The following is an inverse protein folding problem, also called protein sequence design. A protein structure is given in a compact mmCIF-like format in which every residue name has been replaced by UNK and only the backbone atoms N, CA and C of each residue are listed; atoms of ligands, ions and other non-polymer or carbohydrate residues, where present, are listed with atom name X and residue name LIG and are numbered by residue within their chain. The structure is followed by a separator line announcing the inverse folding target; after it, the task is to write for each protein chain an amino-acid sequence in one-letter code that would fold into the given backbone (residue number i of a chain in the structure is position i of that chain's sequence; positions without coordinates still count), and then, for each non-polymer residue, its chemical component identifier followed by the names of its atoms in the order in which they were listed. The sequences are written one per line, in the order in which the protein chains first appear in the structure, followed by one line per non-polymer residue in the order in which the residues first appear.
data_IF_555831835482
#
_entry.id   IF_555831835482
#
_cell.length_a   1.000
_cell.length_b   1.000
_cell.length_c   1.000
_cell.angle_alpha   90.00
_cell.angle_beta   90.00
_cell.angle_gamma   90.00
#
_symmetry.space_group_name_H-M   'P 1'
#
loop_
_entity.id
_entity.type
_entity.pdbx_description
1 polymer ?
#
# COMPACT_ATOMS: atom_id res chain seq x y z
N UNK A 1 -9.92 11.82 1.72
CA UNK A 1 -9.56 10.47 1.32
C UNK A 1 -9.59 9.93 0.18
N UNK A 2 -9.07 9.64 -0.98
CA UNK A 2 -9.21 9.08 -1.82
C UNK A 2 -9.55 7.72 -2.07
N UNK A 3 -9.71 6.61 -1.31
CA UNK A 3 -10.09 5.75 -1.66
C UNK A 3 -11.43 5.27 -1.19
N UNK A 4 -11.90 4.44 -1.59
CA UNK A 4 -13.35 3.74 -1.61
C UNK A 4 -13.42 3.08 -0.07
N UNK A 5 -12.21 2.49 0.53
CA UNK A 5 -12.26 2.19 1.56
C UNK A 5 -12.47 2.96 2.66
N UNK A 6 -12.73 4.26 2.43
CA UNK A 6 -12.81 5.55 3.21
C UNK A 6 -14.61 5.29 3.26
N UNK A 7 -15.27 5.07 2.70
CA UNK A 7 -16.38 4.77 2.69
C UNK A 7 -17.60 3.88 3.43
N UNK A 8 -16.66 2.84 4.38
CA UNK A 8 -17.07 1.93 5.39
C UNK A 8 -15.66 2.10 6.47
N UNK A 9 -16.27 2.48 7.69
CA UNK A 9 -15.86 3.15 8.91
C UNK A 9 -16.16 1.54 9.96
N UNK A 10 -16.45 0.36 9.58
CA UNK A 10 -16.40 -0.71 10.56
C UNK A 10 -15.47 -1.77 9.78
N UNK A 11 -14.62 -2.24 10.75
CA UNK A 11 -14.21 -3.78 10.74
C UNK A 11 -14.52 -4.67 11.15
N UNK A 12 -15.07 -5.85 9.99
CA UNK A 12 -15.89 -6.92 10.40
C UNK A 12 -14.67 -7.77 10.31
N UNK A 13 -14.42 -9.07 11.35
CA UNK A 13 -13.63 -10.03 11.11
C UNK A 13 -14.54 -11.44 11.32
N UNK A 14 -13.79 -12.11 10.26
CA UNK A 14 -14.19 -13.51 10.10
C UNK A 14 -13.39 -14.43 11.21
N UNK A 15 -14.31 -15.29 11.58
CA UNK A 15 -13.93 -16.49 12.92
C UNK A 15 -12.58 -16.80 12.29
N UNK A 16 -11.51 -16.46 13.27
CA UNK A 16 -10.44 -17.74 13.23
C UNK A 16 -10.15 -18.82 12.52
N UNK A 17 -10.90 -19.73 13.02
CA UNK A 17 -11.27 -21.01 13.01
C UNK A 17 -11.81 -21.44 11.55
N UNK A 18 -12.32 -20.08 11.05
CA UNK A 18 -13.10 -20.88 9.72
C UNK A 18 -11.99 -19.97 8.51
N UNK A 19 -11.15 -18.92 9.09
CA UNK A 19 -9.80 -18.70 8.49
C UNK A 19 -8.72 -19.62 8.23
N UNK A 20 -8.39 -20.75 9.32
CA UNK A 20 -7.66 -21.42 9.04
C UNK A 20 -7.86 -23.35 8.27
N UNK A 21 -9.38 -23.24 8.69
CA UNK A 21 -10.11 -24.42 8.08
C UNK A 21 -9.99 -24.26 6.71
N UNK A 22 -10.24 -22.81 6.08
CA UNK A 22 -10.09 -22.91 4.65
C UNK A 22 -9.19 -22.63 3.86
N UNK A 23 -7.95 -21.96 4.80
CA UNK A 23 -6.49 -21.39 4.12
C UNK A 23 -5.89 -23.35 4.24
N UNK A 24 -6.22 -24.07 5.13
CA UNK A 24 -5.92 -25.29 5.25
C UNK A 24 -6.48 -26.06 3.91
N UNK A 25 -7.59 -25.90 4.10
CA UNK A 25 -8.06 -27.12 2.55
C UNK A 25 -7.62 -26.74 1.04
N UNK A 26 -7.54 -25.28 0.88
CA UNK A 26 -6.73 -24.73 -0.07
C UNK A 26 -5.29 -25.07 -0.21
N UNK A 27 -4.71 -25.32 0.96
CA UNK A 27 -3.28 -25.75 0.81
C UNK A 27 -3.51 -27.52 0.48
N UNK A 28 -4.31 -28.39 1.04
CA UNK A 28 -3.99 -29.27 1.05
C UNK A 28 -4.82 -29.78 -0.52
N UNK A 29 -5.50 -29.09 -1.34
CA UNK A 29 -5.86 -28.88 -2.81
C UNK A 29 -4.46 -28.29 -3.53
N UNK A 30 -3.16 -28.54 -2.99
CA UNK A 30 -2.11 -27.59 -3.90
C UNK A 30 -1.87 -25.74 -4.29
N UNK A 31 -2.85 -25.15 -3.27
CA UNK A 31 -2.33 -24.13 -3.67
C UNK A 31 -1.57 -23.65 -3.08
N UNK A 32 -0.50 -22.79 -3.34
CA UNK A 32 0.81 -22.15 -2.61
C UNK A 32 0.83 -20.59 -2.83
N UNK A 33 0.05 -19.95 -3.40
CA UNK A 33 -0.37 -18.31 -2.92
C UNK A 33 -1.61 -17.65 -2.61
N UNK A 34 -1.50 -16.70 -1.58
CA UNK A 34 -2.33 -16.37 -1.09
C UNK A 34 -2.39 -14.94 -0.91
N UNK A 35 -3.49 -14.06 -1.21
CA UNK A 35 -3.33 -12.85 -1.18
C UNK A 35 -4.61 -12.39 -0.34
N UNK A 36 -3.84 -11.75 0.61
CA UNK A 36 -5.42 -11.26 1.90
C UNK A 36 -5.60 -10.02 1.45
N UNK A 37 -7.00 -9.41 1.01
CA UNK A 37 -7.69 -8.38 0.66
C UNK A 37 -7.93 -7.31 1.96
N UNK A 38 -7.48 -7.66 2.78
CA UNK A 38 -7.47 -6.83 4.01
C UNK A 38 -6.70 -5.52 3.65
N UNK A 39 -7.70 -4.71 3.68
CA UNK A 39 -6.57 -3.01 3.43
C UNK A 39 -5.97 -2.61 4.27
N UNK A 40 -5.88 -3.05 5.67
CA UNK A 40 -4.97 -2.91 7.04
C UNK A 40 -5.21 -4.09 7.57
N UNK A 41 -4.54 -5.28 7.17
CA UNK A 41 -3.86 -6.78 7.91
C UNK A 41 -3.90 -6.56 9.42
N UNK A 42 -3.00 -5.63 9.33
CA UNK A 42 -2.20 -5.16 11.32
C UNK A 42 -2.83 -4.13 11.87
N UNK A 43 -4.01 -3.84 11.42
CA UNK A 43 -5.05 -3.04 12.64
C UNK A 43 -5.13 -3.56 14.30
N UNK A 44 -5.13 -4.83 14.10
CA UNK A 44 -5.23 -6.06 15.02
C UNK A 44 -3.63 -6.62 15.64
N UNK A 45 -2.69 -6.10 16.25
CA UNK A 45 -1.06 -6.75 16.02
C UNK A 45 -1.16 -7.80 16.04
N UNK A 46 -2.11 -8.41 17.92
CA UNK A 46 -1.99 -9.97 18.39
C UNK A 46 -2.46 -10.64 17.15
N UNK A 47 -3.51 -10.01 16.37
CA UNK A 47 -4.36 -11.35 16.06
C UNK A 47 -3.65 -11.71 14.61
N UNK A 48 -2.90 -10.21 14.02
CA UNK A 48 -1.73 -10.66 12.73
C UNK A 48 -0.47 -11.86 13.27
N UNK A 49 0.19 -11.39 14.33
CA UNK A 49 1.19 -11.99 14.61
C UNK A 49 0.32 -13.77 14.81
N UNK A 50 -0.74 -13.94 15.81
CA UNK A 50 -1.28 -15.35 15.38
C UNK A 50 -1.50 -16.03 14.60
N UNK A 51 -1.83 -15.47 13.64
CA UNK A 51 -2.43 -15.82 12.43
C UNK A 51 -1.35 -16.12 11.43
N UNK A 52 0.23 -15.03 11.86
CA UNK A 52 1.18 -15.62 10.29
C UNK A 52 2.50 -16.42 11.12
N UNK A 53 1.89 -16.56 12.74
CA UNK A 53 2.83 -17.71 12.96
C UNK A 53 2.06 -18.95 12.92
N UNK A 54 1.02 -18.75 12.58
CA UNK A 54 0.24 -20.48 12.16
C UNK A 54 0.41 -20.56 10.38
N UNK A 55 0.65 -19.59 9.93
CA UNK A 55 0.58 -19.72 8.38
C UNK A 55 2.43 -20.18 8.32
N UNK A 56 2.75 -19.79 9.08
CA UNK A 56 4.74 -19.89 9.08
C UNK A 56 5.14 -21.66 8.95
N UNK A 57 3.86 -22.37 9.38
CA UNK A 57 3.99 -23.51 9.35
C UNK A 57 3.96 -24.26 7.67
N UNK A 58 3.45 -23.72 6.87
CA UNK A 58 3.47 -24.31 5.40
C UNK A 58 4.87 -22.91 4.80
N UNK A 59 5.58 -23.77 5.07
CA UNK A 59 7.07 -23.60 4.15
C UNK A 59 7.07 -23.24 3.07
N UNK A 60 6.30 -24.36 1.98
CA UNK A 60 6.06 -24.15 0.49
C UNK A 60 5.28 -22.77 0.09
N UNK A 61 4.44 -22.15 0.60
CA UNK A 61 3.72 -21.38 0.17
C UNK A 61 3.62 -19.72 0.55
N UNK A 62 3.01 -18.60 -0.54
CA UNK A 62 3.76 -17.40 -0.42
C UNK A 62 2.58 -16.77 0.31
N UNK A 63 2.62 -15.79 1.07
CA UNK A 63 1.51 -15.14 1.41
C UNK A 63 1.96 -13.32 1.17
N UNK A 64 0.71 -12.67 0.85
CA UNK A 64 0.39 -11.56 0.54
C UNK A 64 -0.45 -10.90 1.51
N UNK A 65 0.25 -9.31 2.00
CA UNK A 65 -0.92 -8.60 3.41
C UNK A 65 -0.73 -6.85 2.51
N UNK A 66 -1.52 -6.35 2.69
CA UNK A 66 -1.64 -5.08 2.80
C UNK A 66 -1.43 -4.22 4.33
N UNK A 67 0.04 -4.34 4.38
CA UNK A 67 0.16 -3.18 5.58
C UNK A 67 0.28 -1.80 6.08
N UNK A 68 0.16 -1.64 7.16
CA UNK A 68 0.29 -0.43 7.86
C UNK A 68 1.62 -0.21 7.65
N UNK A 69 2.90 0.48 7.82
CA UNK A 69 3.99 -0.19 7.87
C UNK A 69 4.68 0.75 9.33
N UNK A 70 4.31 2.10 9.67
CA UNK A 70 4.42 2.92 11.08
C UNK A 70 3.54 2.49 12.43
N UNK A 71 2.64 1.55 11.86
CA UNK A 71 2.20 0.92 13.56
C UNK A 71 2.29 -0.98 13.43
N UNK A 72 3.45 -1.16 12.53
CA UNK A 72 4.24 -2.45 12.79
C UNK A 72 4.99 -2.57 14.18
N UNK A 73 4.62 -3.13 15.56
CA UNK A 73 4.53 -3.40 16.88
C UNK A 73 6.08 -3.53 16.94
N UNK A 74 7.07 -3.62 17.58
CA UNK A 74 8.33 -4.25 18.06
C UNK A 74 8.38 -5.72 18.33
N UNK A 75 7.00 -6.66 18.54
CA UNK A 75 6.72 -7.81 19.12
C UNK A 75 6.46 -8.41 17.68
N UNK A 76 5.74 -7.98 16.50
CA UNK A 76 5.80 -8.42 15.20
C UNK A 76 6.55 -8.36 14.36
N UNK A 77 7.89 -7.06 14.19
CA UNK A 77 9.04 -7.09 13.74
C UNK A 77 10.09 -8.56 14.39
N UNK A 78 10.09 -8.54 15.62
CA UNK A 78 11.29 -9.73 16.29
C UNK A 78 10.53 -11.04 15.74
N UNK A 79 9.67 -10.98 15.92
CA UNK A 79 9.21 -12.48 14.58
C UNK A 79 9.16 -12.47 13.44
N UNK A 80 8.72 -11.46 12.75
CA UNK A 80 9.44 -11.74 11.37
C UNK A 80 10.89 -11.89 11.11
N UNK A 81 11.73 -11.25 12.05
CA UNK A 81 13.06 -12.28 12.03
C UNK A 81 13.67 -13.84 11.81
N UNK A 82 12.28 -14.18 12.19
CA UNK A 82 12.25 -16.23 12.00
C UNK A 82 11.67 -16.56 11.24
N UNK A 83 10.76 -16.24 10.39
CA UNK A 83 9.94 -16.27 9.16
C UNK A 83 10.77 -16.69 8.22
N UNK A 84 10.81 -18.05 7.06
CA UNK A 84 11.26 -18.29 6.38
C UNK A 84 11.06 -17.17 5.25
N UNK A 85 12.43 -16.82 4.39
CA UNK A 85 12.40 -15.80 3.27
C UNK A 85 11.50 -16.36 2.74
N UNK A 86 11.12 -14.59 1.87
CA UNK A 86 10.17 -14.83 0.82
C UNK A 86 8.13 -15.32 0.75
N UNK A 87 8.40 -15.82 2.20
CA UNK A 87 6.94 -16.21 2.44
C UNK A 87 5.76 -15.48 3.00
N UNK A 88 6.41 -14.05 3.21
CA UNK A 88 5.69 -13.21 3.42
C UNK A 88 5.91 -12.08 2.10
N UNK A 89 4.60 -11.33 1.58
CA UNK A 89 5.33 -10.45 1.29
C UNK A 89 4.04 -9.27 1.78
N UNK A 90 4.88 -7.93 2.11
CA UNK A 90 3.69 -6.56 2.51
C UNK A 90 3.78 -5.62 1.45
N UNK A 91 2.73 -5.29 0.90
CA UNK A 91 2.12 -4.38 0.20
C UNK A 91 1.74 -2.95 1.19
N UNK A 92 2.84 -1.96 1.17
CA UNK A 92 2.78 -1.04 2.16
C UNK A 92 2.33 0.30 0.82
N UNK A 93 1.35 0.75 1.15
CA UNK A 93 0.68 2.00 0.46
C UNK A 93 1.33 2.88 1.24
N UNK A 94 2.43 3.85 0.63
CA UNK A 94 2.82 5.05 0.92
C UNK A 94 2.13 6.55 0.47
N UNK A 95 2.06 6.16 -0.95
CA UNK A 95 1.23 7.25 -1.57
C UNK A 95 2.14 8.57 -1.61
N UNK A 96 2.47 9.08 -0.99
CA UNK A 96 3.45 9.88 -0.42
C UNK A 96 4.17 10.12 0.44
N UNK A 97 5.38 11.06 0.41
CA UNK A 97 5.57 11.71 1.94
C UNK A 97 5.59 13.27 2.25
N UNK A 98 5.08 13.85 1.24
CA UNK A 98 4.92 15.31 1.80
C UNK A 98 3.51 15.40 2.67
N UNK A 99 4.03 15.74 3.92
CA UNK A 99 3.34 15.67 4.96
C UNK A 99 1.93 16.83 4.80
N UNK A 100 2.29 17.57 3.69
CA UNK A 100 1.38 18.73 3.51
C UNK A 100 0.13 17.96 2.58
N UNK A 101 0.68 17.41 1.57
CA UNK A 101 -0.15 16.23 1.08
C UNK A 101 -1.03 14.78 1.75
N UNK A 102 -0.25 14.17 2.51
CA UNK A 102 -0.87 13.72 3.25
C UNK A 102 -2.07 14.51 4.23
N UNK A 103 -1.84 15.53 4.96
CA UNK A 103 -3.66 16.43 5.95
C UNK A 103 -4.23 16.07 4.67
N UNK A 104 -3.83 16.76 3.24
CA UNK A 104 -5.38 16.95 2.40
C UNK A 104 -5.84 15.77 2.36
N UNK A 105 -5.42 14.87 2.10
CA UNK A 105 -6.43 13.18 2.10
C UNK A 105 -6.22 12.43 2.90
N UNK A 106 -6.23 13.27 4.51
CA UNK A 106 -6.64 13.02 5.62
C UNK A 106 -6.03 11.47 6.07
N UNK A 107 -4.58 11.54 5.59
CA UNK A 107 -3.77 10.16 5.89
C UNK A 107 -2.91 10.77 7.32
N UNK A 108 -3.02 9.70 8.35
CA UNK A 108 -2.00 10.20 8.99
C UNK A 108 -1.09 9.13 9.43
N UNK A 109 0.28 9.65 9.28
CA UNK A 109 1.35 8.50 8.62
C UNK A 109 2.59 9.04 9.32
N UNK A 110 3.21 8.39 9.95
CA UNK A 110 4.90 8.63 10.47
C UNK A 110 5.95 8.32 9.58
N UNK A 111 6.15 9.27 8.83
CA UNK A 111 7.60 8.66 7.67
C UNK A 111 8.61 8.18 8.44
N UNK A 112 8.95 8.64 9.41
CA UNK A 112 10.19 8.35 10.02
C UNK A 112 10.53 6.96 10.40
N UNK A 113 9.24 6.74 11.21
CA UNK A 113 8.94 5.51 11.60
C UNK A 113 8.56 4.22 10.34
N UNK A 114 7.96 4.83 9.83
CA UNK A 114 7.43 4.30 8.56
C UNK A 114 9.37 3.75 7.86
N UNK A 115 9.73 4.49 7.48
CA UNK A 115 11.13 4.12 6.72
C UNK A 115 12.06 3.32 7.94
N UNK A 116 11.94 3.72 8.58
CA UNK A 116 12.87 3.35 9.63
C UNK A 116 12.85 1.80 10.00
N UNK A 117 11.42 1.03 10.15
CA UNK A 117 10.51 0.02 9.89
C UNK A 117 11.16 -0.75 8.40
N UNK A 118 10.92 -0.05 7.27
CA UNK A 118 10.80 -0.67 6.21
C UNK A 118 12.49 -1.00 5.83
N UNK A 119 13.68 -0.16 6.50
CA UNK A 119 14.87 -0.27 6.42
C UNK A 119 15.39 -1.36 6.81
N UNK A 120 14.92 -1.74 8.80
CA UNK A 120 15.29 -2.60 9.26
C UNK A 120 14.59 -3.87 8.99
N UNK A 121 13.56 -4.39 8.28
CA UNK A 121 12.99 -5.33 7.33
C UNK A 121 13.74 -5.89 6.66
N UNK A 122 14.08 -4.81 5.79
CA UNK A 122 15.67 -4.81 4.27
C UNK A 122 16.35 -5.56 4.46
N UNK A 123 16.95 -5.05 5.58
CA UNK A 123 18.08 -5.61 5.79
C UNK A 123 18.39 -7.39 6.47
N UNK A 124 16.94 -7.88 7.15
CA UNK A 124 16.44 -8.74 7.10
C UNK A 124 16.77 -9.75 5.83
N UNK A 125 16.26 -9.40 5.08
CA UNK A 125 15.92 -10.16 3.30
C UNK A 125 15.11 -11.21 3.88
N UNK A 126 14.35 -10.98 4.57
CA UNK A 126 12.81 -11.83 4.76
C UNK A 126 11.45 -11.92 4.25
N UNK A 127 11.46 -10.91 4.43
CA UNK A 127 9.60 -9.81 3.63
C UNK A 127 10.21 -9.31 2.11
N UNK A 128 9.28 -10.04 1.32
CA UNK A 128 9.14 -9.17 -0.26
C UNK A 128 8.06 -7.79 0.33
N UNK A 129 8.65 -6.96 -0.10
CA UNK A 129 8.50 -5.23 0.23
C UNK A 129 8.20 -4.96 -1.37
N UNK A 130 6.52 -4.56 -1.03
CA UNK A 130 6.18 -4.28 -2.30
C UNK A 130 5.41 -2.35 -1.86
N UNK A 131 5.98 -1.82 -2.24
CA UNK A 131 5.82 0.21 -2.05
C UNK A 131 4.70 0.79 -3.05
N UNK A 132 3.78 1.84 -2.55
CA UNK A 132 2.89 2.57 -3.88
C UNK A 132 3.25 3.89 -3.41
N UNK A 133 3.26 4.26 -4.76
CA UNK A 133 3.47 6.23 -4.98
C UNK A 133 2.01 6.02 -5.60
N UNK A 134 1.23 7.32 -5.12
CA UNK A 134 -0.12 7.74 -5.86
C UNK A 134 0.27 9.29 -6.12
N UNK A 135 0.32 9.56 -7.75
CA UNK A 135 0.88 10.98 -8.05
C UNK A 135 -0.64 11.28 -8.37
N UNK A 136 -1.00 12.95 -8.29
CA UNK A 136 -1.68 13.46 -8.50
C UNK A 136 -2.88 13.99 -7.50
N UNK A 137 -2.32 13.57 -6.33
CA UNK A 137 -3.23 14.19 -4.74
C UNK A 137 -3.44 15.32 -4.84
N UNK A 138 -4.42 16.01 -3.88
CA UNK A 138 -4.57 17.59 -3.89
C UNK A 138 -3.25 18.08 -3.20
N UNK A 139 -2.90 18.89 -3.59
CA UNK A 139 -1.98 20.20 -3.03
C UNK A 139 -0.27 19.57 -3.55
N UNK A 140 -0.34 18.45 -4.72
CA UNK A 140 0.95 17.64 -4.87
C UNK A 140 1.43 17.98 -6.94
N UNK A 141 2.30 18.54 -6.57
CA UNK A 141 3.37 19.22 -7.92
C UNK A 141 4.09 18.10 -7.90
N UNK A 142 4.99 18.42 -9.66
CA UNK A 142 6.19 17.82 -9.82
C UNK A 142 7.01 17.81 -8.77
N UNK A 143 7.53 18.83 -7.94
CA UNK A 143 8.28 18.77 -6.83
C UNK A 143 8.40 17.99 -5.92
N UNK A 144 7.52 17.45 -5.14
CA UNK A 144 6.74 16.87 -4.15
C UNK A 144 7.04 15.09 -4.75
N UNK A 145 6.00 15.26 -5.81
CA UNK A 145 6.23 13.98 -6.60
C UNK A 145 7.19 13.43 -6.17
N UNK A 146 8.28 14.23 -6.85
CA UNK A 146 9.79 13.54 -7.18
C UNK A 146 10.76 13.61 -6.13
N UNK A 147 10.06 13.99 -5.31
CA UNK A 147 11.00 13.99 -3.67
C UNK A 147 10.14 12.95 -3.40
N UNK A 148 8.95 12.25 -3.35
CA UNK A 148 8.40 11.26 -2.75
C UNK A 148 8.83 10.26 -3.60
N UNK A 149 9.20 9.85 -4.81
CA UNK A 149 9.70 8.85 -5.25
C UNK A 149 11.46 8.46 -4.92
N UNK A 150 12.20 10.16 -4.82
CA UNK A 150 13.44 9.74 -4.47
C UNK A 150 13.67 9.09 -3.17
N UNK A 151 12.67 9.77 -1.88
CA UNK A 151 12.99 9.16 -0.42
C UNK A 151 12.46 7.36 -0.39
N UNK A 152 11.55 7.27 -1.64
CA UNK A 152 10.94 5.86 -1.33
C UNK A 152 12.08 4.81 -2.08
N UNK A 153 12.43 5.35 -3.32
CA UNK A 153 13.77 4.89 -4.10
C UNK A 153 14.76 4.39 -3.70
N UNK A 154 14.96 5.04 -2.91
CA UNK A 154 16.77 5.10 -2.00
C UNK A 154 16.30 4.12 -0.85
N UNK A 155 14.74 3.87 -0.17
CA UNK A 155 15.02 2.58 0.89
C UNK A 155 15.26 0.92 -0.30
N UNK A 156 15.06 1.21 -1.23
CA UNK A 156 15.32 0.05 -2.16
C UNK A 156 14.05 -1.38 -1.85
N UNK A 157 13.14 -0.89 -2.07
CA UNK A 157 11.95 -1.70 -1.80
C UNK A 157 12.18 -2.51 -2.95
N UNK A 158 11.47 -4.30 -2.85
CA UNK A 158 11.58 -4.97 -3.80
C UNK A 158 10.51 -4.53 -5.02
N UNK A 159 9.74 -4.16 -4.96
CA UNK A 159 8.63 -3.61 -5.69
C UNK A 159 8.64 -2.24 -5.22
N UNK A 160 8.67 -1.21 -6.58
CA UNK A 160 7.66 0.39 -6.33
C UNK A 160 6.70 0.52 -7.08
N UNK A 161 5.50 0.57 -6.97
CA UNK A 161 4.64 0.37 -7.80
C UNK A 161 4.02 2.33 -8.07
N UNK A 162 4.38 2.76 -9.27
CA UNK A 162 3.69 4.29 -9.56
C UNK A 162 2.55 4.17 -10.11
N UNK A 163 1.46 4.51 -8.87
CA UNK A 163 -0.02 4.90 -9.67
C UNK A 163 -0.54 6.44 -9.58
N UNK A 164 -1.72 6.45 -10.60
CA UNK A 164 -2.42 7.69 -10.11
C UNK A 164 -3.94 7.81 -10.16
N UNK A 165 -3.67 8.95 -9.40
CA UNK A 165 -4.97 9.12 -8.83
C UNK A 165 -5.87 8.57 -9.54
N UNK A 166 -7.54 8.31 -9.16
CA UNK A 166 -8.52 7.67 -9.67
C UNK A 166 -9.74 8.02 -9.28
N UNK A 167 -10.86 8.45 -10.31
CA UNK A 167 -11.97 9.12 -9.52
C UNK A 167 -12.80 8.31 -9.37
N UNK A 168 -12.70 7.15 -8.78
CA UNK A 168 -14.09 5.81 -8.47
C UNK A 168 -15.08 6.51 -8.35
N UNK A 169 -15.96 6.05 -8.98
CA UNK A 169 -18.05 6.24 -8.40
C UNK A 169 -18.32 5.89 -6.68
N UNK A 170 -18.29 7.15 -6.27
CA UNK A 170 -18.71 7.02 -4.51
C UNK A 170 -17.08 7.66 -3.91
N UNK A 171 -16.50 8.02 -4.59
CA UNK A 171 -14.92 7.87 -3.71
C UNK A 171 -15.10 9.24 -3.08
N UNK A 172 -14.89 9.56 -1.97
CA UNK A 172 -14.62 10.76 -1.22
C UNK A 172 -13.87 12.25 -1.89
N UNK A 173 -12.80 11.52 -2.63
CA UNK A 173 -11.96 12.15 -3.51
C UNK A 173 -12.58 13.16 -4.53
N UNK A 174 -13.77 12.69 -4.83
CA UNK A 174 -14.85 13.85 -5.80
C UNK A 174 -15.05 15.15 -4.88
N UNK A 175 -15.16 15.17 -4.04
CA UNK A 175 -16.32 16.57 -3.13
C UNK A 175 -14.68 17.37 -3.58
N UNK A 176 -13.38 16.89 -3.90
CA UNK A 176 -12.34 17.90 -3.79
C UNK A 176 -12.33 18.36 -5.38
N UNK A 177 -13.09 18.09 -6.31
CA UNK A 177 -12.85 17.93 -7.88
C UNK A 177 -12.59 19.78 -8.11
N UNK A 178 -13.66 20.38 -7.60
CA UNK A 178 -14.33 22.11 -7.99
C UNK A 178 -12.60 22.91 -7.35
N UNK A 179 -12.22 22.45 -6.04
CA UNK A 179 -11.37 23.21 -5.35
C UNK A 179 -10.21 23.00 -5.93
N UNK A 180 -9.55 21.64 -6.76
CA UNK A 180 -8.87 21.36 -7.50
C UNK A 180 -8.37 21.22 -8.55
N UNK A 181 -9.73 21.89 -9.01
CA UNK A 181 -9.67 21.94 -10.50
C UNK A 181 -9.48 20.53 -11.27
N UNK A 182 -9.85 19.35 -10.81
CA UNK A 182 -9.54 17.98 -10.92
C UNK A 182 -10.12 18.40 -12.67
N UNK A 183 -9.32 17.83 -13.84
CA UNK A 183 -9.93 16.91 -15.05
C UNK A 183 -9.82 15.44 -14.91
N UNK A 184 -10.07 14.46 -15.54
CA UNK A 184 -10.32 13.34 -14.99
C UNK A 184 -11.14 12.57 -16.76
N UNK A 185 -10.98 11.31 -16.50
CA UNK A 185 -11.24 10.18 -17.75
C UNK A 185 -13.29 9.71 -17.08
N UNK A 186 -13.75 10.18 -18.17
CA UNK A 186 -15.47 10.03 -17.78
C UNK A 186 -15.64 8.77 -17.67
N UNK A 187 -14.95 7.75 -18.23
CA UNK A 187 -14.94 6.10 -18.24
C UNK A 187 -13.69 5.80 -17.45
N UNK A 188 -14.09 4.31 -17.48
CA UNK A 188 -12.97 3.83 -16.70
C UNK A 188 -11.49 3.65 -17.02
N UNK A 189 -10.80 3.84 -16.48
CA UNK A 189 -10.47 3.43 -15.48
C UNK A 189 -10.55 5.19 -14.14
N UNK A 190 -11.01 5.87 -14.92
CA UNK A 190 -11.36 7.29 -14.37
C UNK A 190 -10.04 7.79 -13.56
N UNK A 191 -9.40 7.83 -14.30
CA UNK A 191 -7.66 8.16 -14.22
C UNK A 191 -7.53 9.40 -14.33
N UNK A 192 -6.79 10.13 -13.65
CA UNK A 192 -7.03 12.06 -13.76
C UNK A 192 -5.91 12.07 -15.01
N UNK A 193 -6.27 13.53 -15.45
CA UNK A 193 -5.98 14.20 -16.87
C UNK A 193 -4.87 15.39 -16.34
N UNK A 194 -5.39 16.59 -15.57
CA UNK A 194 -4.70 17.46 -14.64
C UNK A 194 -5.21 17.87 -13.58
N UNK A 195 -4.61 18.72 -12.60
CA UNK A 195 -5.19 19.85 -11.54
C UNK A 195 -5.22 21.29 -11.71
N UNK A 196 -5.24 21.71 -10.62
CA UNK A 196 -4.11 22.57 -10.64
C UNK A 196 -3.03 22.69 -10.31
N UNK A 197 -2.62 22.02 -9.96
CA UNK A 197 -0.63 21.66 -8.99
C UNK A 197 -0.20 20.75 -10.35
N UNK A 198 -0.89 19.96 -11.34
CA UNK A 198 -0.31 19.43 -12.74
C UNK A 198 -0.93 19.56 -13.78
N UNK A 199 -0.35 19.93 -14.73
CA UNK A 199 -0.68 20.47 -16.48
C UNK A 199 -1.10 18.65 -17.00
N UNK A 200 -1.88 18.67 -18.16
CA UNK A 200 -1.69 17.26 -18.54
C UNK A 200 -0.76 16.69 -18.91
N UNK A 201 0.43 17.76 -19.62
CA UNK A 201 1.46 17.42 -20.14
C UNK A 201 2.84 17.06 -18.72
N UNK A 202 2.45 17.58 -17.81
CA UNK A 202 3.15 17.14 -16.74
C UNK A 202 2.93 15.43 -16.15
N UNK A 203 1.25 15.56 -16.07
CA UNK A 203 1.10 13.72 -15.85
C UNK A 203 1.20 12.78 -16.80
N UNK A 204 1.32 13.04 -18.76
CA UNK A 204 1.71 12.42 -19.54
C UNK A 204 3.41 12.11 -19.69
N UNK A 205 3.85 13.06 -18.78
CA UNK A 205 5.06 12.91 -18.53
C UNK A 205 5.87 12.04 -17.59
N UNK A 206 4.66 11.73 -16.45
CA UNK A 206 4.93 11.15 -15.20
C UNK A 206 4.17 9.45 -15.95
N UNK A 207 3.43 9.32 -16.60
CA UNK A 207 3.00 8.10 -17.36
C UNK A 207 4.63 7.75 -17.80
N UNK A 208 4.93 7.88 -18.70
CA UNK A 208 5.65 7.51 -19.34
C UNK A 208 6.87 7.65 -18.35
N UNK A 209 7.07 8.35 -17.73
CA UNK A 209 8.21 7.73 -16.46
C UNK A 209 7.82 6.39 -15.65
N UNK A 210 6.99 6.31 -15.53
CA UNK A 210 6.16 4.77 -14.30
C UNK A 210 6.53 3.98 -15.57
N UNK A 211 5.88 3.93 -16.57
CA UNK A 211 5.98 2.64 -17.93
C UNK A 211 7.44 2.67 -18.31
N UNK A 212 8.51 3.41 -18.14
CA UNK A 212 9.71 2.89 -18.55
C UNK A 212 10.11 2.82 -17.21
N UNK A 213 9.72 3.11 -15.91
CA UNK A 213 10.05 2.57 -14.25
C UNK A 213 9.61 1.05 -14.26
N UNK A 214 8.45 0.52 -14.61
CA UNK A 214 8.25 -0.59 -14.65
C UNK A 214 8.57 -1.56 -15.54
N UNK A 215 9.53 -1.59 -16.49
CA UNK A 215 10.40 -2.04 -17.32
C UNK A 215 11.27 -3.03 -16.76
#
# INVERSE_FOLDING_TARGET
SFCLSALDKTVRYFDDEVIYNQIKNLIDAGVGKFKFVDRTFNLKPGRMKTLMEWLSQFGDCEFHFEVVGDILTPDILKFLESVPPGMFQFEIGIQTTDETVQESIQRKQNNQKLFDTIKKLLVQDRIHFHCDLIFGLPGENMEKILNSFREVIALRPHELQLGFLKFLPGAPIKESISSHEYLYHSTPPYELISNKDLSADEIDYLKKFADIFDR
#
